data_IF_669662548444
#
_entry.id   IF_669662548444
#
_cell.length_a   1.000
_cell.length_b   1.000
_cell.length_c   1.000
_cell.angle_alpha   90.00
_cell.angle_beta   90.00
_cell.angle_gamma   90.00
#
_symmetry.space_group_name_H-M   'P 1'
#
loop_
_entity.id
_entity.type
_entity.pdbx_description
1 polymer ?
#
# COMPACT_ATOMS: atom_id res chain seq x y z
N UNK A 1 10.92 1.53 1.77
CA UNK A 1 10.23 0.42 2.40
C UNK A 1 10.71 0.76 3.79
N UNK A 2 9.71 0.54 4.68
CA UNK A 2 10.30 0.98 6.12
C UNK A 2 11.09 -0.30 7.02
N UNK A 3 11.22 -1.38 6.63
CA UNK A 3 12.47 -2.49 7.42
C UNK A 3 13.34 -2.87 6.58
N UNK A 4 14.44 -1.99 7.45
CA UNK A 4 15.50 -2.03 7.23
C UNK A 4 15.90 -3.62 6.60
N UNK A 5 15.75 -4.50 7.35
CA UNK A 5 16.52 -5.67 7.19
C UNK A 5 15.50 -6.20 5.38
N UNK A 6 14.58 -5.85 4.83
CA UNK A 6 13.86 -5.91 3.43
C UNK A 6 14.66 -5.71 2.39
N UNK A 7 15.24 -4.11 3.10
CA UNK A 7 15.85 -2.96 1.70
C UNK A 7 17.57 -3.81 1.91
N UNK A 8 18.32 -3.83 3.01
CA UNK A 8 19.05 -4.32 3.09
C UNK A 8 18.92 -6.28 1.88
N UNK A 9 18.29 -7.04 1.98
CA UNK A 9 18.06 -7.97 1.26
C UNK A 9 17.63 -8.11 -0.19
N UNK A 10 17.05 -6.77 -0.47
CA UNK A 10 16.69 -6.64 -1.69
C UNK A 10 17.68 -5.82 -2.59
N UNK A 11 18.75 -5.06 -1.94
CA UNK A 11 19.96 -4.49 -2.81
C UNK A 11 20.92 -5.44 -2.36
N UNK A 12 20.86 -6.31 -1.85
CA UNK A 12 22.13 -7.58 -2.41
C UNK A 12 21.58 -8.38 -3.52
N UNK A 13 20.11 -8.70 -3.60
CA UNK A 13 20.29 -9.31 -4.68
C UNK A 13 20.06 -9.06 -5.70
N UNK A 14 19.82 -7.00 -5.58
CA UNK A 14 20.52 -6.67 -6.97
C UNK A 14 21.56 -6.63 -7.22
N UNK A 15 22.58 -6.29 -6.28
CA UNK A 15 24.26 -6.97 -6.47
C UNK A 15 24.48 -8.07 -7.55
N UNK A 16 23.76 -9.29 -6.72
CA UNK A 16 23.85 -10.47 -7.15
C UNK A 16 23.48 -10.72 -8.46
N UNK A 17 22.64 -9.83 -8.82
CA UNK A 17 22.16 -10.24 -10.13
C UNK A 17 22.81 -9.39 -11.25
N UNK A 18 23.47 -8.15 -9.99
CA UNK A 18 24.60 -7.03 -11.42
C UNK A 18 23.64 -6.08 -11.92
N UNK A 19 22.56 -5.74 -11.00
CA UNK A 19 21.64 -4.75 -11.10
C UNK A 19 21.88 -3.36 -10.21
N UNK A 20 22.93 -3.70 -9.71
CA UNK A 20 22.80 -2.33 -8.44
C UNK A 20 23.23 -0.85 -9.11
N UNK A 21 23.28 -1.19 -10.75
CA UNK A 21 23.71 0.55 -11.16
C UNK A 21 22.03 0.85 -11.51
N UNK A 22 21.14 -0.35 -11.74
CA UNK A 22 19.90 0.11 -12.12
C UNK A 22 18.71 0.57 -11.08
N UNK A 23 18.87 -0.13 -10.24
CA UNK A 23 17.43 -0.78 -9.06
C UNK A 23 18.24 -0.18 -7.75
N UNK A 24 17.36 0.54 -6.96
CA UNK A 24 18.08 1.62 -5.44
C UNK A 24 16.60 0.86 -4.70
N UNK A 25 17.27 0.56 -3.58
CA UNK A 25 16.06 0.41 -2.61
C UNK A 25 16.47 1.38 -1.55
N UNK A 26 15.53 2.21 -1.17
CA UNK A 26 15.66 3.15 0.10
C UNK A 26 14.77 2.39 1.11
N UNK A 27 15.47 2.98 2.20
CA UNK A 27 15.28 2.63 3.72
C UNK A 27 14.65 4.20 3.99
N UNK A 28 12.84 4.19 3.71
CA UNK A 28 12.09 5.47 4.38
C UNK A 28 10.61 4.69 4.40
N UNK A 29 10.27 5.74 5.39
CA UNK A 29 8.74 6.02 5.28
C UNK A 29 8.27 7.20 4.04
N UNK A 30 7.80 6.28 2.59
CA UNK A 30 7.64 7.21 1.52
C UNK A 30 6.97 8.31 1.74
N UNK A 31 4.96 7.60 2.61
CA UNK A 31 4.51 9.04 2.95
C UNK A 31 4.66 10.17 4.05
N UNK A 32 5.95 9.95 4.47
CA UNK A 32 6.30 11.50 4.72
C UNK A 32 7.98 12.09 4.18
N UNK A 33 8.60 11.00 3.55
CA UNK A 33 9.65 11.72 3.44
C UNK A 33 10.36 11.53 1.84
N UNK A 34 9.07 11.08 1.27
CA UNK A 34 8.68 11.23 -0.27
C UNK A 34 9.59 12.33 -1.23
N UNK A 35 9.00 13.72 -0.60
CA UNK A 35 9.18 14.91 -1.07
C UNK A 35 10.63 15.08 -1.00
N UNK A 36 11.15 15.11 -0.08
CA UNK A 36 12.51 14.86 0.41
C UNK A 36 13.63 13.86 -0.07
N UNK A 37 13.44 12.74 -0.51
CA UNK A 37 14.32 12.20 -0.92
C UNK A 37 14.23 12.38 -2.76
N UNK A 38 12.87 12.54 -3.65
CA UNK A 38 13.02 13.17 -4.91
C UNK A 38 13.31 14.97 -4.98
N UNK A 39 13.52 15.70 -4.07
CA UNK A 39 14.07 16.75 -4.60
C UNK A 39 15.51 16.81 -4.65
N UNK A 40 16.31 15.37 -3.77
CA UNK A 40 17.58 15.56 -4.15
C UNK A 40 17.88 14.12 -5.63
N UNK A 41 17.01 13.62 -6.43
CA UNK A 41 16.46 12.87 -7.23
C UNK A 41 17.27 13.68 -8.90
N UNK A 42 18.14 13.78 -9.68
CA UNK A 42 18.47 14.39 -10.59
C UNK A 42 17.63 13.94 -11.86
N UNK A 43 16.94 12.71 -11.89
CA UNK A 43 16.12 12.20 -12.71
C UNK A 43 14.86 12.79 -12.42
N UNK A 44 14.16 12.46 -14.25
CA UNK A 44 12.70 12.52 -14.57
C UNK A 44 11.68 11.20 -13.49
N UNK A 45 11.35 11.37 -12.97
CA UNK A 45 10.26 10.44 -12.79
C UNK A 45 8.89 10.33 -13.52
N UNK A 46 8.69 9.17 -14.27
CA UNK A 46 8.27 8.70 -15.40
C UNK A 46 6.89 7.94 -14.98
N UNK A 47 6.91 6.89 -14.05
CA UNK A 47 6.00 6.06 -13.62
C UNK A 47 5.88 5.94 -11.65
N UNK A 48 4.51 6.24 -11.82
CA UNK A 48 4.77 5.73 -9.93
C UNK A 48 4.24 4.79 -9.65
N UNK A 49 4.34 3.74 -8.73
CA UNK A 49 3.66 2.41 -8.75
C UNK A 49 3.47 2.11 -6.91
N UNK A 50 2.14 2.43 -6.40
CA UNK A 50 1.78 2.25 -5.42
C UNK A 50 0.92 0.78 -5.63
N UNK A 51 1.55 -0.24 -4.48
CA UNK A 51 1.08 -1.40 -4.46
C UNK A 51 0.75 -1.40 -3.63
N UNK A 52 -0.09 -3.04 -3.60
CA UNK A 52 -0.80 -3.62 -1.68
C UNK A 52 0.06 -2.98 -0.67
N UNK A 53 -0.66 -1.52 -0.60
CA UNK A 53 -0.30 -0.95 0.84
C UNK A 53 -1.13 -1.84 1.80
N UNK A 54 -0.55 -1.99 3.13
CA UNK A 54 -1.09 -2.29 4.25
C UNK A 54 -2.56 -1.61 4.62
N UNK A 55 -3.58 -2.64 4.30
CA UNK A 55 -4.42 -2.27 5.18
C UNK A 55 -4.70 -2.04 6.49
N UNK A 56 -5.27 -0.44 6.94
CA UNK A 56 -5.17 -0.06 8.20
C UNK A 56 -6.72 0.12 8.06
N UNK A 57 -7.09 -1.30 8.69
CA UNK A 57 -8.63 -2.01 8.94
C UNK A 57 -9.21 -0.54 10.35
N UNK A 58 -8.29 -0.29 11.46
CA UNK A 58 -8.75 -0.01 13.00
C UNK A 58 -9.31 1.48 12.38
N UNK A 59 -10.23 1.86 12.78
CA UNK A 59 -10.20 3.69 13.02
C UNK A 59 -9.11 4.35 13.81
N UNK A 60 -8.56 3.86 14.81
CA UNK A 60 -7.75 4.03 15.58
C UNK A 60 -6.40 4.77 14.23
N UNK A 61 -5.83 3.42 13.51
CA UNK A 61 -5.41 3.82 12.43
C UNK A 61 -5.37 4.65 11.53
N UNK A 62 -6.59 5.27 11.30
CA UNK A 62 -6.87 6.24 10.13
C UNK A 62 -5.96 6.79 9.97
N UNK A 63 -5.00 7.90 10.77
CA UNK A 63 -3.67 8.21 11.05
C UNK A 63 -2.65 7.78 10.32
N UNK A 64 -2.54 6.22 10.17
CA UNK A 64 -1.62 5.82 9.63
C UNK A 64 -1.48 5.23 8.25
N UNK A 65 -3.05 5.53 7.22
CA UNK A 65 -3.15 5.46 6.25
C UNK A 65 -2.55 5.88 5.61
N UNK A 66 -1.93 5.21 4.41
CA UNK A 66 -0.89 5.39 3.31
C UNK A 66 -1.16 6.76 2.47
N UNK A 67 -2.03 7.12 2.78
CA UNK A 67 -2.86 8.28 1.55
C UNK A 67 -2.83 9.33 1.95
N UNK A 68 -1.85 10.25 2.82
CA UNK A 68 -2.23 11.36 3.84
C UNK A 68 -2.09 12.51 2.07
N UNK A 69 -2.62 13.52 2.45
CA UNK A 69 -2.33 14.43 1.26
C UNK A 69 -1.13 15.10 0.44
N UNK A 70 0.03 15.08 1.08
CA UNK A 70 1.36 15.37 1.40
C UNK A 70 1.55 14.21 0.28
N UNK A 71 1.64 13.37 0.38
CA UNK A 71 2.14 11.76 -0.30
C UNK A 71 1.55 12.20 -1.80
N UNK A 72 0.41 12.35 -2.01
CA UNK A 72 -0.33 12.74 -3.20
C UNK A 72 0.43 14.26 -4.01
N UNK A 73 0.17 15.23 -3.43
CA UNK A 73 1.28 16.83 -3.34
C UNK A 73 2.11 16.16 -3.82
N UNK A 74 3.21 15.38 -3.41
CA UNK A 74 4.71 15.03 -3.51
C UNK A 74 4.71 14.51 -5.23
N UNK A 75 3.88 13.15 -5.25
CA UNK A 75 3.60 12.69 -6.12
C UNK A 75 3.06 13.14 -7.53
N UNK A 76 2.50 14.42 -7.25
CA UNK A 76 1.95 15.37 -8.37
C UNK A 76 2.98 16.53 -8.67
N UNK A 77 3.32 16.53 -8.13
CA UNK A 77 4.55 17.52 -7.79
C UNK A 77 5.95 16.87 -8.70
N UNK A 78 6.27 15.84 -8.54
CA UNK A 78 7.20 14.90 -9.42
C UNK A 78 6.96 14.37 -10.71
N UNK A 79 5.74 13.86 -10.93
CA UNK A 79 5.06 13.60 -12.05
C UNK A 79 4.98 14.36 -13.14
N UNK A 80 5.77 14.32 -14.70
CA UNK A 80 5.46 15.53 -15.40
C UNK A 80 4.52 15.06 -15.82
N UNK A 81 3.87 15.83 -16.85
CA UNK A 81 2.73 15.98 -17.58
C UNK A 81 2.87 14.28 -18.70
N UNK A 82 1.69 13.73 -18.96
CA UNK A 82 2.40 12.60 -19.36
C UNK A 82 2.68 11.47 -18.24
N UNK A 83 3.20 11.38 -17.55
CA UNK A 83 3.74 10.37 -16.46
C UNK A 83 2.39 9.90 -15.53
N UNK A 84 2.20 8.59 -15.79
CA UNK A 84 1.76 7.40 -15.21
C UNK A 84 1.58 7.20 -13.16
N UNK A 85 0.44 7.03 -12.91
CA UNK A 85 0.10 6.92 -11.55
C UNK A 85 -0.33 5.32 -11.12
N UNK A 86 -0.04 4.08 -11.66
CA UNK A 86 -0.55 3.11 -11.05
C UNK A 86 -0.70 2.72 -9.71
N UNK A 87 -2.16 2.55 -9.38
CA UNK A 87 -2.29 1.70 -8.02
C UNK A 87 -3.19 0.63 -8.47
N UNK A 88 -2.92 -0.36 -7.04
CA UNK A 88 -2.86 -1.94 -6.98
C UNK A 88 -3.26 -2.50 -6.19
N UNK A 89 -4.16 -3.31 -5.17
CA UNK A 89 -4.68 -3.72 -4.28
C UNK A 89 -5.83 -5.04 -4.55
N UNK A 90 -5.53 -5.81 -3.33
CA UNK A 90 -6.33 -7.29 -3.44
C UNK A 90 -7.45 -6.66 -2.31
N UNK A 91 -7.35 -5.67 -1.86
CA UNK A 91 -8.24 -5.16 -0.95
C UNK A 91 -9.26 -4.12 -1.43
N UNK A 92 -10.48 -4.08 -1.76
CA UNK A 92 -11.63 -3.56 -1.96
C UNK A 92 -11.66 -1.80 -1.57
N UNK A 93 -11.67 -2.12 -0.28
CA UNK A 93 -11.79 -0.40 0.27
C UNK A 93 -10.68 0.12 0.34
N UNK A 94 -9.38 -0.28 0.35
CA UNK A 94 -7.90 0.34 0.25
C UNK A 94 -7.88 0.75 -0.96
N UNK A 95 -8.18 -0.10 -2.31
CA UNK A 95 -8.16 0.28 -3.67
C UNK A 95 -9.16 1.65 -3.58
N UNK A 96 -10.18 1.76 -2.85
CA UNK A 96 -11.40 2.62 -3.63
C UNK A 96 -10.77 3.95 -2.61
N UNK A 97 -9.96 3.71 -1.63
CA UNK A 97 -9.64 4.73 -0.60
C UNK A 97 -8.29 5.08 -1.18
N UNK A 98 -7.66 4.41 -1.84
CA UNK A 98 -6.29 5.19 -3.15
C UNK A 98 -6.79 5.77 -3.68
N UNK A 99 -7.71 5.56 -4.76
CA UNK A 99 -8.28 5.75 -6.10
C UNK A 99 -8.83 7.81 -6.07
N UNK A 100 -10.03 7.42 -4.59
CA UNK A 100 -10.70 8.46 -4.21
C UNK A 100 -9.62 9.66 -3.51
N UNK A 101 -8.62 9.64 -2.42
CA UNK A 101 -7.64 10.14 -2.28
C UNK A 101 -7.12 10.98 -3.69
N UNK A 102 -6.77 10.10 -4.31
CA UNK A 102 -6.03 11.10 -5.67
C UNK A 102 -6.97 11.98 -6.06
N UNK A 103 -8.60 11.18 -6.50
CA UNK A 103 -9.14 12.40 -6.90
C UNK A 103 -9.81 13.71 -6.04
N UNK A 104 -9.85 13.00 -4.70
CA UNK A 104 -9.98 14.25 -4.50
C UNK A 104 -8.75 15.58 -4.06
N UNK A 105 -7.59 15.61 -3.72
CA UNK A 105 -6.96 16.42 -3.63
C UNK A 105 -6.09 16.34 -4.97
N UNK A 106 -6.22 15.89 -6.40
CA UNK A 106 -5.39 16.33 -7.80
C UNK A 106 -6.44 16.02 -8.59
N UNK A 107 -7.37 15.71 -9.12
CA UNK A 107 -8.25 15.53 -10.04
C UNK A 107 -8.42 16.76 -10.74
N UNK A 108 -7.48 17.79 -11.14
CA UNK A 108 -7.52 18.95 -12.02
C UNK A 108 -5.65 18.40 -12.45
N UNK A 109 -5.15 17.30 -11.96
CA UNK A 109 -3.59 16.83 -12.09
C UNK A 109 -3.64 16.09 -12.82
N UNK A 110 -4.74 14.94 -12.41
CA UNK A 110 -4.77 13.47 -13.10
C UNK A 110 -6.12 13.23 -13.74
N UNK A 111 -5.84 12.29 -14.21
CA UNK A 111 -7.13 11.51 -15.14
C UNK A 111 -7.37 10.16 -15.34
N UNK A 112 -8.13 9.58 -15.41
CA UNK A 112 -8.21 8.08 -15.75
C UNK A 112 -7.39 7.64 -17.12
N UNK A 113 -6.24 7.10 -16.78
CA UNK A 113 -5.90 6.86 -18.47
C UNK A 113 -6.55 5.78 -19.60
N UNK A 114 -6.53 5.64 -21.04
CA UNK A 114 -7.11 5.17 -21.68
C UNK A 114 -8.23 4.13 -21.58
N UNK A 115 -7.01 3.60 -20.91
CA UNK A 115 -7.12 1.73 -20.95
C UNK A 115 -8.79 1.36 -20.07
N UNK A 116 -9.08 2.37 -19.03
CA UNK A 116 -10.64 2.46 -18.23
C UNK A 116 -11.50 2.69 -19.01
N UNK A 117 -11.61 2.87 -20.35
CA UNK A 117 -12.60 3.37 -21.52
C UNK A 117 -13.10 2.27 -22.27
N UNK A 118 -12.71 1.07 -22.27
CA UNK A 118 -12.57 -0.08 -22.77
C UNK A 118 -13.73 -1.30 -22.00
N UNK A 119 -13.82 -2.10 -22.83
CA UNK A 119 -14.11 -3.68 -22.36
C UNK A 119 -13.32 -4.72 -21.18
N UNK A 120 -11.99 -3.61 -21.04
CA UNK A 120 -11.32 -4.27 -20.05
C UNK A 120 -11.70 -3.93 -18.76
N UNK A 121 -12.10 -2.67 -18.50
CA UNK A 121 -12.71 -2.08 -16.93
C UNK A 121 -13.79 -3.45 -16.59
N UNK A 122 -13.60 -4.22 -15.23
CA UNK A 122 -13.59 -5.11 -14.82
C UNK A 122 -14.82 -4.25 -13.52
N UNK A 123 -15.92 -4.90 -13.27
CA UNK A 123 -16.72 -3.99 -12.08
C UNK A 123 -17.44 -5.27 -11.04
N UNK A 124 -16.75 -5.50 -10.18
CA UNK A 124 -17.21 -6.51 -9.11
C UNK A 124 -18.16 -6.54 -8.18
N UNK A 125 -19.24 -7.22 -8.42
CA UNK A 125 -20.52 -7.24 -7.94
C UNK A 125 -20.09 -7.33 -6.23
N UNK A 126 -20.38 -6.39 -5.52
CA UNK A 126 -20.60 -6.93 -4.14
C UNK A 126 -21.77 -7.46 -3.86
N UNK A 127 -21.92 -8.63 -4.42
CA UNK A 127 -23.33 -9.88 -3.88
C UNK A 127 -22.96 -10.09 -2.43
N UNK A 128 -23.03 -9.12 -1.56
CA UNK A 128 -23.49 -9.59 0.03
C UNK A 128 -25.09 -9.71 0.03
N UNK A 129 -25.51 -10.67 -0.67
CA UNK A 129 -27.03 -10.69 -0.08
C UNK A 129 -26.90 -12.55 0.78
N UNK A 130 -27.44 -12.44 1.97
CA UNK A 130 -27.62 -13.94 2.49
C UNK A 130 -29.01 -14.30 2.12
N UNK A 131 -29.48 -13.72 1.69
CA UNK A 131 -31.15 -14.09 1.77
C UNK A 131 -31.22 -14.77 0.19
N UNK A 132 -30.19 -14.78 -0.72
CA UNK A 132 -30.46 -15.63 -1.99
C UNK A 132 -30.41 -16.90 -1.97
N UNK A 133 -32.12 -17.51 -1.21
CA UNK A 133 -32.38 -18.87 -1.12
C UNK A 133 -32.21 -19.34 -2.50
N UNK A 134 -31.66 -20.73 -3.02
CA UNK A 134 -31.23 -21.72 -3.51
C UNK A 134 -32.35 -22.44 -4.05
N UNK A 135 -32.73 -21.88 -4.89
CA UNK A 135 -34.03 -22.99 -6.07
C UNK A 135 -33.33 -24.11 -5.93
N UNK A 136 -33.96 -25.50 -5.26
CA UNK A 136 -33.96 -26.34 -5.91
C UNK A 136 -34.33 -27.08 -7.31
N UNK A 137 -33.69 -27.81 -7.64
CA UNK A 137 -33.68 -28.74 -8.63
C UNK A 137 -32.30 -30.11 -8.34
N UNK A 138 -33.01 -30.82 -7.82
CA UNK A 138 -32.59 -32.17 -8.06
C UNK A 138 -31.20 -32.98 -8.75
N UNK A 139 -30.66 -34.22 -8.16
CA UNK A 139 -29.97 -34.77 -8.49
C UNK A 139 -28.27 -35.58 -8.09
N UNK A 140 -27.74 -36.73 -7.95
CA UNK A 140 -27.40 -37.21 -6.86
C UNK A 140 -26.00 -37.28 -7.54
N UNK A 141 -25.00 -37.22 -5.97
CA UNK A 141 -24.02 -37.89 -5.71
C UNK A 141 -22.83 -38.76 -6.70
N UNK A 142 -21.65 -37.98 -6.35
CA UNK A 142 -20.17 -38.64 -6.29
C UNK A 142 -19.47 -38.71 -5.52
N UNK A 143 -19.11 -39.41 -4.61
CA UNK A 143 -17.66 -38.66 -3.81
C UNK A 143 -16.16 -38.91 -3.53
N UNK A 144 -15.25 -38.25 -3.03
CA UNK A 144 -13.76 -38.86 -3.04
C UNK A 144 -13.43 -37.62 -2.43
N UNK A 145 -12.96 -37.70 -0.81
CA UNK A 145 -12.23 -37.37 0.03
C UNK A 145 -10.79 -36.79 0.01
N UNK A 146 -11.23 -35.77 0.60
CA UNK A 146 -9.67 -35.10 1.05
C UNK A 146 -9.67 -35.18 2.57
N UNK A 147 -8.21 -35.53 2.86
CA UNK A 147 -7.99 -35.83 4.30
C UNK A 147 -7.66 -34.80 5.42
N UNK A 148 -7.93 -34.56 6.34
CA UNK A 148 -7.62 -33.63 7.20
C UNK A 148 -6.55 -33.68 7.79
N UNK A 149 -5.86 -32.87 8.12
CA UNK A 149 -5.05 -32.22 8.78
C UNK A 149 -3.83 -33.23 9.64
N UNK A 150 -2.45 -32.59 9.60
CA UNK A 150 -1.54 -32.40 11.16
C UNK A 150 -0.98 -31.36 11.19
N UNK A 151 -1.28 -30.59 12.65
CA UNK A 151 -0.11 -29.70 13.01
C UNK A 151 0.93 -30.64 13.59
N UNK A 152 2.10 -30.12 13.39
CA UNK A 152 2.95 -30.49 14.41
C UNK A 152 3.69 -29.21 15.55
N UNK A 153 3.73 -29.39 16.55
CA UNK A 153 4.06 -28.17 17.71
C UNK A 153 5.50 -27.71 17.98
N UNK A 154 5.33 -26.24 18.00
CA UNK A 154 6.38 -25.84 19.68
C UNK A 154 7.26 -26.98 19.92
N UNK A 155 8.36 -26.67 20.09
CA UNK A 155 9.11 -26.57 21.43
C UNK A 155 9.42 -25.60 21.98
N UNK A 156 8.60 -25.17 23.11
CA UNK A 156 9.55 -24.19 24.63
C UNK A 156 10.47 -24.95 24.92
N UNK A 157 11.78 -23.83 25.44
CA UNK A 157 12.38 -23.95 26.59
C UNK A 157 12.82 -22.78 27.10
N UNK A 158 12.31 -22.92 28.30
CA UNK A 158 12.38 -21.78 29.75
C UNK A 158 14.21 -22.04 29.92
N UNK A 159 14.90 -21.25 30.57
CA UNK A 159 15.20 -21.26 31.30
C UNK A 159 15.95 -19.84 31.94
N UNK A 160 15.95 -19.65 33.26
CA UNK A 160 16.46 -18.46 33.93
C UNK A 160 17.86 -18.03 34.46
N UNK A 161 17.47 -16.43 34.51
CA UNK A 161 18.46 -16.34 35.93
C UNK A 161 19.68 -15.35 35.42
N UNK A 162 20.07 -14.50 36.69
CA UNK A 162 20.70 -13.61 36.44
C UNK A 162 22.04 -13.09 36.27
N UNK A 163 22.75 -11.76 36.36
CA UNK A 163 23.43 -10.94 37.15
C UNK A 163 23.71 -9.74 37.23
N UNK A 164 22.96 -8.54 37.76
CA UNK A 164 24.31 -7.51 37.86
C UNK A 164 25.44 -7.12 38.11
N UNK A 165 25.62 -6.19 37.69
CA UNK A 165 27.20 -5.29 37.92
C UNK A 165 26.39 -3.74 37.54
N UNK A 166 27.56 -3.21 38.53
CA UNK A 166 27.14 -1.80 39.22
C UNK A 166 28.59 -1.27 39.04
N UNK A 167 28.33 0.28 38.42
CA UNK A 167 29.82 0.89 38.72
C UNK A 167 29.05 2.45 37.10
N UNK A 168 29.52 3.09 37.34
CA UNK A 168 29.90 4.20 38.13
C UNK A 168 29.72 5.48 38.39
N UNK A 169 29.13 6.66 38.66
CA UNK A 169 29.17 8.59 38.46
C UNK A 169 30.63 8.48 38.25
N UNK A 170 30.10 9.23 36.91
CA UNK A 170 31.03 10.76 36.68
C UNK A 170 30.04 11.72 35.94
N UNK A 171 29.88 12.82 36.88
CA UNK A 171 29.71 14.43 36.29
C UNK A 171 30.11 15.02 35.15
N UNK A 172 29.62 15.58 34.52
CA UNK A 172 30.17 16.58 33.36
C UNK A 172 28.64 17.97 33.18
N UNK A 173 28.92 19.07 33.54
CA UNK A 173 28.34 19.92 33.30
C UNK A 173 27.85 20.43 31.67
N UNK A 174 26.61 21.01 31.05
CA UNK A 174 26.23 22.13 29.83
C UNK A 174 25.41 22.22 29.63
N UNK A 175 24.84 23.47 29.76
CA UNK A 175 24.09 24.41 29.22
C UNK A 175 22.78 24.43 28.95
N UNK A 176 21.85 25.26 29.37
CA UNK A 176 20.58 25.78 28.85
C UNK A 176 20.75 25.66 27.27
N UNK A 177 19.37 24.89 26.50
CA UNK A 177 18.32 25.00 25.35
C UNK A 177 17.31 25.59 25.80
N UNK A 178 16.63 26.43 25.22
CA UNK A 178 14.98 26.68 25.73
C UNK A 178 14.08 25.87 24.79
N UNK A 179 12.89 25.41 25.52
CA UNK A 179 12.41 24.39 25.30
C UNK A 179 11.18 25.04 23.75
N UNK A 180 11.60 24.61 23.19
CA UNK A 180 10.74 24.86 21.52
C UNK A 180 9.11 24.46 21.84
N UNK A 181 8.53 25.50 22.45
CA UNK A 181 6.97 25.29 22.15
C UNK A 181 6.23 24.56 20.91
N UNK A 182 6.02 23.02 21.11
CA UNK A 182 4.83 22.59 20.06
C UNK A 182 3.64 23.48 19.92
N UNK A 183 3.48 24.20 18.44
CA UNK A 183 2.84 25.33 17.84
C UNK A 183 1.77 24.00 17.28
N UNK A 184 1.04 23.10 18.16
CA UNK A 184 0.02 22.67 17.78
C UNK A 184 -1.04 23.25 16.97
N UNK A 185 -0.74 23.21 15.56
CA UNK A 185 -1.62 24.07 14.23
C UNK A 185 -2.13 23.05 13.77
N UNK A 186 -3.54 22.34 13.96
CA UNK A 186 -3.71 21.63 13.40
C UNK A 186 -4.94 20.64 13.65
N UNK A 187 -5.83 21.14 14.06
CA UNK A 187 -7.19 20.99 13.93
C UNK A 187 -8.35 19.63 12.98
N UNK A 188 -7.80 18.56 13.49
CA UNK A 188 -8.11 17.48 12.37
C UNK A 188 -9.55 17.09 12.81
N UNK A 189 -10.60 18.07 11.66
CA UNK A 189 -11.70 17.25 11.71
C UNK A 189 -11.94 16.13 11.41
N UNK A 190 -12.80 14.81 11.95
CA UNK A 190 -12.03 13.62 12.59
C UNK A 190 -12.74 12.51 11.25
N UNK A 191 -13.13 12.82 10.14
CA UNK A 191 -13.21 12.30 9.34
C UNK A 191 -12.94 13.27 7.88
N UNK A 192 -11.70 11.82 6.80
CA UNK A 192 -10.79 12.14 5.70
C UNK A 192 -12.27 11.85 4.92
N UNK A 193 -13.04 13.35 4.17
CA UNK A 193 -13.97 12.79 3.25
C UNK A 193 -13.85 12.32 2.21
N UNK A 194 -12.73 12.04 1.80
CA UNK A 194 -12.86 11.15 0.64
C UNK A 194 -13.01 9.67 0.42
N UNK A 195 -12.84 9.05 1.76
CA UNK A 195 -13.58 7.37 2.26
C UNK A 195 -14.85 7.42 1.94
N UNK A 196 -15.38 8.50 1.88
CA UNK A 196 -17.27 8.32 1.59
C UNK A 196 -17.86 9.04 0.22
N UNK A 197 -16.90 9.87 0.02
CA UNK A 197 -16.80 10.28 -1.88
C UNK A 197 -17.63 9.47 -2.58
N UNK A 198 -18.71 9.74 -3.41
CA UNK A 198 -18.67 9.57 -4.72
C UNK A 198 -17.38 10.05 -5.69
N UNK A 199 -16.28 9.33 -6.36
CA UNK A 199 -16.01 9.01 -6.84
C UNK A 199 -16.15 8.94 -8.19
N UNK A 200 -15.85 9.97 -9.10
CA UNK A 200 -16.15 10.16 -10.67
C UNK A 200 -15.28 8.91 -11.63
N UNK A 201 -13.98 8.70 -11.03
CA UNK A 201 -13.13 7.61 -11.50
C UNK A 201 -13.95 6.19 -11.09
N UNK A 202 -14.70 6.10 -10.74
CA UNK A 202 -14.97 4.50 -9.91
C UNK A 202 -16.01 4.32 -11.25
N UNK A 203 -16.24 5.29 -12.17
CA UNK A 203 -17.14 5.00 -13.40
C UNK A 203 -16.08 4.41 -14.53
N UNK A 204 -15.32 4.34 -14.25
CA UNK A 204 -13.91 4.21 -15.05
C UNK A 204 -13.60 2.61 -15.09
N UNK A 205 -14.50 1.92 -13.79
CA UNK A 205 -14.13 0.21 -13.62
C UNK A 205 -12.40 0.12 -13.23
N UNK A 206 -12.74 -0.68 -12.56
CA UNK A 206 -10.86 -1.63 -12.19
C UNK A 206 -10.19 -1.97 -13.60
N UNK A 207 -9.00 -2.05 -13.76
CA UNK A 207 -8.02 -2.86 -14.87
C UNK A 207 -8.15 -4.41 -14.66
N UNK A 208 -8.69 -4.96 -16.18
CA UNK A 208 -8.38 -6.53 -15.73
C UNK A 208 -7.44 -6.90 -15.53
N UNK A 209 -6.63 -6.31 -16.25
CA UNK A 209 -4.96 -6.73 -17.04
C UNK A 209 -4.26 -5.68 -16.37
N UNK A 210 -2.72 -6.60 -16.35
CA UNK A 210 -1.71 -5.52 -15.50
C UNK A 210 -1.17 -4.42 -16.47
N UNK A 211 -0.83 -3.55 -16.81
CA UNK A 211 -0.65 -2.40 -17.66
C UNK A 211 1.12 -2.53 -17.35
N UNK A 212 1.89 -2.77 -16.68
CA UNK A 212 2.88 -3.00 -16.42
C UNK A 212 4.10 -4.29 -17.11
N UNK A 213 2.88 -5.36 -17.46
CA UNK A 213 3.03 -6.85 -17.70
C UNK A 213 3.77 -7.99 -17.19
N UNK A 214 4.36 -7.51 -15.79
CA UNK A 214 4.89 -8.20 -14.71
C UNK A 214 4.21 -8.14 -13.41
N UNK A 215 3.87 -9.15 -12.84
CA UNK A 215 2.85 -9.01 -11.87
C UNK A 215 4.31 -9.14 -10.23
N UNK A 216 3.25 -8.83 -9.45
CA UNK A 216 4.31 -9.03 -7.77
C UNK A 216 3.83 -10.20 -7.53
N UNK A 217 4.82 -10.77 -6.47
CA UNK A 217 4.24 -12.04 -5.94
C UNK A 217 2.59 -11.71 -5.30
N UNK A 218 2.81 -10.50 -4.53
CA UNK A 218 1.21 -10.54 -3.96
C UNK A 218 0.06 -10.78 -5.10
N UNK A 219 0.26 -10.23 -6.60
CA UNK A 219 -0.61 -10.74 -7.69
C UNK A 219 -0.96 -12.21 -7.81
N UNK A 220 0.51 -12.44 -8.21
CA UNK A 220 0.23 -13.95 -8.59
C UNK A 220 -0.64 -14.97 -7.23
N UNK A 221 -0.06 -14.70 -6.14
CA UNK A 221 -0.68 -14.93 -5.24
C UNK A 221 -1.65 -14.75 -5.12
N UNK A 222 -2.73 -14.07 -5.62
CA UNK A 222 -4.20 -13.98 -5.58
C UNK A 222 -4.77 -14.45 -6.41
N UNK A 223 -4.02 -14.27 -8.10
CA UNK A 223 -4.70 -14.85 -9.06
C UNK A 223 -4.66 -16.77 -8.89
N UNK A 224 -3.55 -17.60 -8.39
CA UNK A 224 -3.58 -18.90 -7.35
C UNK A 224 -5.01 -18.56 -6.69
N UNK A 225 -5.50 -18.11 -5.78
CA UNK A 225 -6.69 -18.15 -5.24
C UNK A 225 -7.68 -17.46 -5.83
N UNK A 226 -8.10 -16.70 -6.76
CA UNK A 226 -8.83 -16.54 -7.96
C UNK A 226 -9.53 -15.19 -7.08
N UNK A 227 -8.96 -14.37 -6.33
CA UNK A 227 -9.19 -13.18 -5.60
C UNK A 227 -8.84 -12.52 -6.40
N UNK A 228 -9.88 -11.48 -6.46
CA UNK A 228 -9.80 -10.19 -7.32
C UNK A 228 -8.91 -8.99 -7.23
N UNK A 229 -8.28 -8.35 -7.70
CA UNK A 229 -7.04 -7.38 -7.58
C UNK A 229 -7.63 -5.91 -8.20
N UNK A 230 -7.59 -5.04 -7.70
CA UNK A 230 -8.42 -3.83 -7.95
C UNK A 230 -7.32 -3.28 -8.83
N UNK A 231 -7.33 -2.40 -9.77
CA UNK A 231 -5.95 -1.91 -10.18
C UNK A 231 -6.75 -0.83 -10.72
N UNK A 232 -5.88 0.87 -11.05
CA UNK A 232 -5.80 1.87 -11.58
C UNK A 232 -5.16 2.27 -12.09
N UNK A 233 -4.99 3.04 -13.23
CA UNK A 233 -3.94 3.62 -14.09
C UNK A 233 -4.73 5.56 -14.57
N UNK A 234 -3.90 5.68 -13.92
CA UNK A 234 -3.84 7.60 -13.54
C UNK A 234 -2.36 8.03 -14.62
N UNK A 235 -3.15 9.11 -15.49
CA UNK A 235 -2.16 9.68 -16.20
C UNK A 235 -2.07 11.46 -15.74
N UNK A 236 -1.18 12.22 -15.64
CA UNK A 236 -0.89 13.15 -15.25
C UNK A 236 -1.25 14.02 -16.80
N UNK A 237 -1.91 15.45 -16.35
CA UNK A 237 -2.09 16.46 -16.87
C UNK A 237 -1.12 16.87 -17.14
#
# INVERSE_FOLDING_TARGET
>A
EIRKPLVDRASEWATRLGYDNHVHFIYSNATIHLESIMSTYPGRVENVYIQFPDPHFKKRHRKRRIFQPNLVRAIRDMLPPGGTLFLQSDVHFVSCAMRNCFEYYAADSFHLAPQHAGHDAVFFSHTTDPRATPSEAGGPASSSDVPLLVSTDVPSSDDEDASAVTGEHASGAGHDAPGNAERDAGGGGDDDDYDRMDSKWALGGWLKENPVGVPTEREYACGIKGMPVYRVLLVRN
#
